data_IF_409339644931
#
_entry.id   IF_409339644931
#
_cell.length_a   1.000
_cell.length_b   1.000
_cell.length_c   1.000
_cell.angle_alpha   90.00
_cell.angle_beta   90.00
_cell.angle_gamma   90.00
#
_symmetry.space_group_name_H-M   'P 1'
#
loop_
_entity.id
_entity.type
_entity.pdbx_description
1 polymer ?
#
# COMPACT_ATOMS: atom_id res chain seq x y z
N UNK A 1 -27.21 -18.39 -13.21
CA UNK A 1 -25.97 -19.55 -13.35
C UNK A 1 -25.87 -19.33 -14.68
N UNK A 2 -24.73 -19.04 -14.97
CA UNK A 2 -23.88 -18.75 -16.48
C UNK A 2 -22.29 -19.16 -16.05
N UNK A 3 -21.64 -19.73 -16.51
CA UNK A 3 -20.50 -20.71 -16.50
C UNK A 3 -19.59 -19.51 -17.28
N UNK A 4 -18.08 -19.37 -16.24
CA UNK A 4 -16.64 -18.02 -16.54
C UNK A 4 -15.94 -19.45 -17.20
N UNK A 5 -16.08 -19.18 -19.23
CA UNK A 5 -15.52 -20.15 -19.94
C UNK A 5 -13.91 -19.18 -20.37
N UNK A 6 -13.86 -18.60 -20.14
CA UNK A 6 -12.08 -18.42 -19.64
C UNK A 6 -11.71 -17.69 -18.48
N UNK A 7 -10.92 -19.05 -18.13
CA UNK A 7 -9.81 -18.75 -16.39
C UNK A 7 -9.18 -17.50 -16.91
N UNK A 8 -9.60 -16.47 -16.01
CA UNK A 8 -8.92 -15.39 -15.42
C UNK A 8 -9.10 -15.47 -14.07
N UNK A 9 -8.46 -15.78 -13.08
CA UNK A 9 -8.84 -15.99 -11.76
C UNK A 9 -9.49 -14.76 -11.35
N UNK A 10 -10.55 -15.29 -11.24
CA UNK A 10 -12.40 -14.00 -10.55
C UNK A 10 -11.91 -14.18 -8.91
N UNK A 11 -10.67 -13.51 -8.59
CA UNK A 11 -10.60 -13.41 -6.49
C UNK A 11 -11.69 -12.51 -6.44
N UNK A 12 -12.25 -12.92 -5.72
CA UNK A 12 -13.74 -12.25 -4.77
C UNK A 12 -12.80 -11.01 -4.04
N UNK A 13 -13.65 -9.90 -4.02
CA UNK A 13 -13.38 -8.47 -4.00
C UNK A 13 -12.55 -8.35 -1.93
N UNK A 14 -14.00 -9.15 -1.24
CA UNK A 14 -12.86 -9.41 -0.02
C UNK A 14 -11.73 -9.71 0.24
N UNK A 15 -11.09 -10.80 -0.52
CA UNK A 15 -9.71 -11.80 -0.08
C UNK A 15 -8.77 -10.73 -0.54
N UNK A 16 -8.78 -10.04 -1.69
CA UNK A 16 -8.18 -9.16 -1.86
C UNK A 16 -7.98 -8.06 -1.17
N UNK A 17 -8.91 -7.06 -0.46
CA UNK A 17 -8.82 -6.27 0.55
C UNK A 17 -7.90 -6.77 1.56
N UNK A 18 -8.26 -8.05 2.14
CA UNK A 18 -7.55 -8.42 2.83
C UNK A 18 -5.96 -8.63 3.08
N UNK A 19 -5.72 -8.82 1.69
CA UNK A 19 -4.02 -8.77 1.29
C UNK A 19 -3.13 -7.55 1.35
N UNK A 20 -4.39 -6.72 0.38
CA UNK A 20 -4.02 -5.43 0.77
C UNK A 20 -3.76 -4.50 1.68
N UNK A 21 -4.73 -5.15 2.82
CA UNK A 21 -4.39 -4.21 4.41
C UNK A 21 -3.45 -5.12 5.06
N UNK A 22 -3.39 -6.74 5.04
CA UNK A 22 -2.01 -7.41 5.52
C UNK A 22 -0.80 -6.32 4.83
N UNK A 23 -0.91 -6.15 3.61
CA UNK A 23 0.34 -5.81 3.08
C UNK A 23 0.72 -4.59 3.73
N UNK A 24 -0.57 -3.52 4.05
CA UNK A 24 -0.32 -2.18 4.65
C UNK A 24 0.40 -2.39 6.39
N UNK A 25 -0.21 -3.58 6.64
CA UNK A 25 0.03 -4.04 8.14
C UNK A 25 1.60 -4.53 7.92
N UNK A 26 2.16 -5.20 7.68
CA UNK A 26 3.52 -5.72 7.31
C UNK A 26 4.12 -4.60 6.82
N UNK A 27 3.88 -3.70 6.06
CA UNK A 27 4.84 -2.55 5.88
C UNK A 27 5.06 -1.41 7.18
N UNK A 28 4.09 -1.32 8.06
CA UNK A 28 4.20 -0.68 9.31
C UNK A 28 4.97 -1.48 10.54
N UNK A 29 4.64 -2.72 10.55
CA UNK A 29 6.03 -3.72 11.19
C UNK A 29 7.25 -3.65 10.92
N UNK A 30 7.86 -3.21 9.81
CA UNK A 30 8.97 -3.11 9.37
C UNK A 30 9.85 -1.61 9.52
N UNK A 31 8.77 -0.59 9.36
CA UNK A 31 8.83 0.46 9.89
C UNK A 31 9.11 0.68 11.20
N UNK A 32 8.33 -0.13 12.20
CA UNK A 32 8.73 0.24 13.31
C UNK A 32 9.98 -0.88 13.66
N UNK A 33 10.57 -2.13 12.88
CA UNK A 33 11.72 -2.75 13.02
C UNK A 33 12.78 -1.66 12.52
N UNK A 34 12.97 -1.32 11.74
CA UNK A 34 14.09 -0.11 10.81
C UNK A 34 13.81 0.99 12.26
N UNK A 35 13.11 1.52 12.86
CA UNK A 35 12.98 2.76 13.82
C UNK A 35 13.92 2.19 15.44
N UNK A 36 13.91 0.84 15.16
CA UNK A 36 14.78 0.30 16.46
C UNK A 36 16.01 -0.33 16.14
N UNK A 37 16.51 -0.64 14.86
CA UNK A 37 17.54 -0.73 14.45
C UNK A 37 17.62 -2.26 14.28
N UNK A 38 16.42 -2.50 13.84
CA UNK A 38 16.52 -4.16 13.95
C UNK A 38 16.98 -4.56 12.58
N UNK A 39 16.95 -5.81 12.30
CA UNK A 39 17.12 -6.23 11.00
C UNK A 39 15.14 -6.39 10.15
N UNK A 40 15.41 -5.49 8.98
CA UNK A 40 13.93 -5.29 7.73
C UNK A 40 13.94 -5.77 6.53
N UNK A 41 13.31 -6.73 6.32
CA UNK A 41 13.08 -7.06 4.72
C UNK A 41 13.18 -5.89 3.94
N UNK A 42 12.02 -5.16 4.22
CA UNK A 42 11.86 -3.69 3.37
C UNK A 42 13.00 -2.84 3.15
N UNK A 43 13.77 -3.06 4.77
CA UNK A 43 15.06 -2.14 4.43
C UNK A 43 15.94 -2.79 3.44
N UNK A 44 16.25 -4.01 3.74
CA UNK A 44 17.10 -5.36 2.91
C UNK A 44 17.00 -5.40 1.59
N UNK A 45 15.62 -5.14 0.95
CA UNK A 45 15.70 -5.92 -0.37
C UNK A 45 14.00 -4.68 -0.89
N UNK A 46 14.71 -3.35 -1.17
CA UNK A 46 13.05 -2.59 -1.15
C UNK A 46 12.50 -2.53 -2.42
N UNK A 47 13.48 -2.91 -3.49
CA UNK A 47 12.94 -3.32 -4.77
C UNK A 47 12.00 -4.81 -5.37
N UNK A 48 12.38 -5.44 -4.17
CA UNK A 48 11.53 -6.89 -3.96
C UNK A 48 10.38 -6.51 -3.61
N UNK A 49 10.29 -6.20 -2.37
CA UNK A 49 9.00 -6.03 -1.75
C UNK A 49 8.04 -4.88 -2.64
N UNK A 50 8.71 -3.98 -3.18
CA UNK A 50 7.93 -2.60 -4.16
C UNK A 50 7.40 -2.84 -5.18
N UNK A 51 7.87 -3.98 -5.85
CA UNK A 51 7.34 -4.77 -7.18
C UNK A 51 6.26 -5.80 -6.62
N UNK A 52 6.67 -6.86 -5.79
CA UNK A 52 5.57 -8.02 -4.84
C UNK A 52 4.02 -7.24 -4.69
N UNK A 53 4.33 -5.80 -3.90
CA UNK A 53 3.21 -5.07 -3.43
C UNK A 53 2.55 -4.23 -4.40
N UNK A 54 3.76 -3.95 -5.20
CA UNK A 54 3.10 -3.25 -6.69
C UNK A 54 1.96 -4.49 -7.45
N UNK A 55 2.76 -5.35 -7.52
CA UNK A 55 1.43 -6.39 -8.00
C UNK A 55 0.21 -6.87 -7.75
N UNK A 56 0.77 -6.84 -6.65
CA UNK A 56 -0.64 -7.23 -5.68
C UNK A 56 -2.15 -6.31 -5.82
N UNK A 57 -1.52 -5.13 -5.04
CA UNK A 57 -2.54 -3.66 -5.54
C UNK A 57 -2.56 -3.87 -7.42
N UNK A 58 -1.83 -3.58 -8.09
CA UNK A 58 -2.14 -3.36 -9.18
C UNK A 58 -3.31 -4.74 -9.88
N UNK A 59 -3.18 -5.91 -9.39
CA UNK A 59 -4.31 -6.73 -9.35
C UNK A 59 -5.27 -6.76 -9.04
N UNK A 60 -5.20 -6.31 -7.64
CA UNK A 60 -6.59 -6.29 -6.94
C UNK A 60 -7.23 -4.39 -7.20
N UNK A 61 -6.91 -3.53 -8.05
CA UNK A 61 -7.23 -2.54 -8.77
C UNK A 61 -7.74 -2.54 -10.23
N UNK A 62 -7.44 -3.66 -10.79
CA UNK A 62 -7.41 -4.24 -12.04
C UNK A 62 -8.88 -4.87 -11.69
N UNK A 63 -8.98 -5.72 -11.15
CA UNK A 63 -10.31 -6.98 -10.15
C UNK A 63 -11.33 -5.83 -10.22
N UNK A 64 -10.76 -4.73 -9.31
CA UNK A 64 -12.02 -3.95 -9.22
C UNK A 64 -12.71 -3.29 -10.36
N UNK A 65 -11.69 -2.59 -11.59
CA UNK A 65 -11.99 -2.07 -12.68
C UNK A 65 -12.79 -2.98 -13.34
N UNK A 66 -12.77 -4.22 -13.35
CA UNK A 66 -13.21 -5.28 -13.97
C UNK A 66 -15.12 -5.38 -13.51
N UNK A 67 -15.01 -5.40 -12.35
CA UNK A 67 -16.23 -5.34 -11.45
C UNK A 67 -17.34 -4.28 -11.58
N UNK A 68 -16.55 -3.44 -12.44
CA UNK A 68 -17.38 -1.73 -12.74
C UNK A 68 -17.78 -1.95 -14.42
N UNK A 69 -17.27 -2.91 -15.16
CA UNK A 69 -17.49 -3.26 -16.36
C UNK A 69 -16.74 -2.53 -17.30
N UNK A 70 -15.58 -1.67 -16.99
CA UNK A 70 -14.69 -1.62 -17.77
C UNK A 70 -14.25 -2.98 -19.39
N UNK A 71 -14.55 -2.71 -20.34
CA UNK A 71 -13.98 -3.59 -21.49
C UNK A 71 -12.48 -3.81 -21.30
N UNK A 72 -12.27 -5.44 -21.39
CA UNK A 72 -10.57 -5.31 -20.99
C UNK A 72 -9.33 -4.63 -22.02
N UNK A 73 -10.04 -4.58 -22.84
CA UNK A 73 -8.77 -3.67 -23.92
C UNK A 73 -8.74 -2.17 -23.18
N UNK A 74 -9.19 -1.73 -22.17
CA UNK A 74 -9.69 -0.37 -21.54
C UNK A 74 -8.45 -0.27 -19.87
N UNK A 75 -8.54 -1.58 -19.89
CA UNK A 75 -7.97 -1.98 -18.33
C UNK A 75 -6.41 -1.92 -18.44
N UNK A 76 -5.52 -2.01 -19.72
CA UNK A 76 -4.17 -1.51 -19.70
C UNK A 76 -3.87 0.18 -19.30
N UNK A 77 -4.57 0.27 -20.62
CA UNK A 77 -4.97 2.30 -20.37
C UNK A 77 -5.28 3.08 -18.90
N UNK A 78 -5.96 2.25 -18.49
CA UNK A 78 -6.50 2.86 -17.13
C UNK A 78 -5.60 2.68 -16.07
N UNK A 79 -4.53 1.60 -16.22
CA UNK A 79 -3.57 0.69 -15.27
C UNK A 79 -2.57 1.61 -15.40
N UNK A 80 -2.04 1.77 -16.71
CA UNK A 80 -1.27 2.97 -16.76
C UNK A 80 -1.35 4.17 -16.19
N UNK A 81 -2.39 5.01 -16.69
CA UNK A 81 -2.77 5.86 -16.21
C UNK A 81 -2.73 6.41 -14.65
N UNK A 82 -3.93 5.41 -13.91
CA UNK A 82 -3.55 5.08 -12.13
C UNK A 82 -1.92 4.94 -12.11
N UNK A 83 -1.16 4.07 -12.32
CA UNK A 83 0.05 4.15 -12.25
C UNK A 83 1.00 5.67 -12.17
N UNK A 84 0.66 6.05 -13.37
CA UNK A 84 1.69 7.51 -13.59
C UNK A 84 0.96 8.47 -12.63
N UNK A 85 -0.56 8.36 -11.83
CA UNK A 85 -0.58 9.42 -11.03
C UNK A 85 -0.41 8.86 -9.91
N UNK A 86 -0.43 7.69 -9.17
CA UNK A 86 0.34 7.41 -8.21
C UNK A 86 1.74 7.88 -7.95
N UNK A 87 2.13 7.61 -9.34
CA UNK A 87 4.06 8.17 -8.97
C UNK A 87 4.39 9.62 -8.85
N UNK A 88 3.06 10.20 -9.81
CA UNK A 88 3.03 11.68 -9.28
C UNK A 88 2.15 12.07 -8.35
N UNK A 89 1.69 11.50 -7.76
CA UNK A 89 1.34 11.97 -5.95
C UNK A 89 2.14 11.31 -4.94
N UNK A 90 2.69 10.25 -4.95
CA UNK A 90 4.48 9.76 -4.28
C UNK A 90 5.24 10.81 -4.14
N UNK A 91 5.62 11.26 -5.30
CA UNK A 91 6.84 12.32 -5.52
C UNK A 91 6.36 13.41 -4.85
N UNK A 92 5.19 13.89 -5.37
CA UNK A 92 4.58 15.15 -4.51
C UNK A 92 4.44 15.04 -3.44
N UNK A 93 3.79 14.19 -3.06
CA UNK A 93 3.45 13.74 -1.32
C UNK A 93 5.41 13.83 -0.51
N UNK A 94 6.22 13.30 -1.26
CA UNK A 94 7.27 13.12 -0.32
C UNK A 94 7.98 14.43 -0.27
N UNK A 95 7.90 15.18 -1.83
CA UNK A 95 8.57 16.55 -1.49
C UNK A 95 8.12 17.19 -0.72
N UNK A 96 6.74 17.37 -0.65
CA UNK A 96 6.35 18.71 1.16
C UNK A 96 6.85 17.79 2.05
N UNK A 97 6.68 16.26 2.53
CA UNK A 97 6.97 15.73 3.89
C UNK A 97 9.02 16.30 4.18
N UNK A 98 9.49 16.48 2.95
CA UNK A 98 10.68 16.47 2.95
C UNK A 98 11.18 17.60 3.44
N UNK A 99 10.35 18.59 2.53
CA UNK A 99 10.10 19.96 2.99
C UNK A 99 10.04 20.60 4.23
N UNK A 100 8.80 19.94 4.74
CA UNK A 100 8.53 20.36 6.03
C UNK A 100 9.47 19.68 7.41
N UNK A 101 10.10 18.33 6.95
CA UNK A 101 10.71 18.06 8.15
C UNK A 101 12.08 18.94 7.89
N UNK A 102 12.65 19.66 6.84
CA UNK A 102 13.93 20.16 6.99
C UNK A 102 13.62 21.65 7.17
N UNK A 103 12.37 22.37 7.09
CA UNK A 103 12.17 23.74 7.60
C UNK A 103 12.08 23.56 9.28
N UNK A 104 11.10 22.07 9.70
CA UNK A 104 11.27 21.60 11.41
C UNK A 104 12.72 21.83 12.12
N UNK A 105 13.67 21.09 10.99
CA UNK A 105 15.45 20.85 11.37
C UNK A 105 16.11 22.45 11.27
N UNK A 106 15.82 23.75 11.03
CA UNK A 106 15.93 24.39 10.78
C UNK A 106 15.54 25.56 11.59
N UNK A 107 14.42 25.26 12.48
CA UNK A 107 13.83 25.77 13.66
C UNK A 107 14.40 24.86 14.57
N UNK A 108 15.65 24.22 14.73
CA UNK A 108 16.25 23.70 16.05
C UNK A 108 15.12 22.94 16.97
N UNK A 109 13.45 22.53 16.67
CA UNK A 109 13.18 21.99 16.53
C UNK A 109 13.54 20.36 17.30
N UNK A 110 14.04 19.91 18.45
CA UNK A 110 14.05 18.54 18.91
C UNK A 110 12.78 17.70 19.47
N UNK A 111 12.27 16.44 18.49
CA UNK A 111 11.73 16.06 18.36
C UNK A 111 12.46 14.65 19.30
N UNK A 112 10.92 14.06 20.08
CA UNK A 112 11.66 12.92 20.53
C UNK A 112 11.57 11.68 20.16
N UNK A 113 12.60 11.27 20.05
CA UNK A 113 12.30 9.82 19.19
C UNK A 113 10.95 8.73 18.96
N UNK A 114 10.52 9.19 19.92
CA UNK A 114 9.19 8.37 19.96
C UNK A 114 8.53 8.87 18.79
N UNK A 115 8.32 9.98 18.14
CA UNK A 115 7.04 10.39 17.31
C UNK A 115 7.75 10.12 16.06
N UNK A 116 9.14 9.52 15.40
CA UNK A 116 8.84 8.14 14.22
C UNK A 116 8.14 7.55 14.40
N UNK A 117 7.61 6.79 15.33
CA UNK A 117 7.12 5.57 15.58
C UNK A 117 5.44 5.51 15.43
N UNK A 118 5.28 7.20 15.50
CA UNK A 118 3.60 7.72 15.69
C UNK A 118 3.19 6.92 14.15
N UNK A 119 3.67 7.93 13.08
CA UNK A 119 2.60 7.23 11.36
C UNK A 119 3.05 5.72 11.70
N UNK A 120 3.99 4.88 11.95
CA UNK A 120 3.90 3.42 11.84
C UNK A 120 2.69 2.83 12.29
N UNK A 121 2.35 3.20 13.96
CA UNK A 121 1.49 2.69 14.61
C UNK A 121 -0.03 3.33 14.22
N UNK A 122 -0.19 4.28 13.89
CA UNK A 122 -1.68 4.81 13.13
C UNK A 122 -2.39 4.31 12.29
N UNK A 123 -0.48 3.55 10.84
CA UNK A 123 -1.65 3.30 10.04
C UNK A 123 -1.05 1.69 9.74
N UNK A 124 -0.33 1.26 10.95
CA UNK A 124 -0.83 -0.49 11.60
C UNK A 124 -1.78 -0.35 11.71
N UNK A 125 -2.37 -0.04 13.20
CA UNK A 125 -3.67 0.08 13.39
C UNK A 125 -4.76 0.24 12.70
N UNK A 126 -5.21 0.75 11.72
CA UNK A 126 -5.71 1.11 11.25
C UNK A 126 -5.82 0.22 10.29
N UNK A 127 -4.79 -0.32 9.68
CA UNK A 127 -4.60 -1.87 8.78
C UNK A 127 -5.00 -2.88 9.28
N UNK A 128 -4.64 -3.14 10.92
CA UNK A 128 -4.87 -4.56 11.32
C UNK A 128 -6.12 -3.97 11.36
N UNK A 129 -7.22 -3.14 12.23
CA UNK A 129 -8.94 -3.20 11.97
C UNK A 129 -9.74 -3.37 10.23
N UNK A 130 -9.05 -3.04 9.56
CA UNK A 130 -9.49 -3.73 7.68
C UNK A 130 -9.21 -4.85 8.31
N UNK A 131 -7.95 -5.30 8.39
CA UNK A 131 -7.77 -6.47 8.09
C UNK A 131 -8.55 -7.74 8.84
N UNK A 132 -8.96 -7.53 10.29
CA UNK A 132 -9.79 -8.28 11.01
C UNK A 132 -11.05 -7.88 10.20
N UNK A 133 -11.50 -6.44 9.79
CA UNK A 133 -13.11 -6.78 9.21
C UNK A 133 -13.11 -7.31 8.23
N UNK A 134 -12.16 -7.63 7.52
CA UNK A 134 -12.37 -8.18 5.83
C UNK A 134 -12.16 -9.66 6.14
N UNK A 135 -11.07 -10.45 7.08
CA UNK A 135 -11.46 -11.33 7.20
C UNK A 135 -12.76 -11.85 8.10
N UNK A 136 -12.95 -11.34 9.30
CA UNK A 136 -14.47 -11.61 9.92
C UNK A 136 -15.80 -12.19 8.89
N UNK A 137 -16.01 -11.42 7.76
CA UNK A 137 -16.59 -10.72 6.53
C UNK A 137 -16.82 -12.31 5.68
N UNK A 138 -15.62 -13.87 5.84
CA UNK A 138 -15.67 -14.94 5.00
C UNK A 138 -16.47 -15.58 5.82
#
# INVERSE_FOLDING_TARGET
MQFNTLGFVWVPGPPVEAVIALSILFLAVELVKVNRGAASLTARYPWIVAFIFGLLHGFGFAGALSDIGLSENEIPLSLFSFNLGVEIGQLFFVSIALSFIALLKTARIAWPRWIHQFPAYTVGSIAAFWLIQRVSLF
#
